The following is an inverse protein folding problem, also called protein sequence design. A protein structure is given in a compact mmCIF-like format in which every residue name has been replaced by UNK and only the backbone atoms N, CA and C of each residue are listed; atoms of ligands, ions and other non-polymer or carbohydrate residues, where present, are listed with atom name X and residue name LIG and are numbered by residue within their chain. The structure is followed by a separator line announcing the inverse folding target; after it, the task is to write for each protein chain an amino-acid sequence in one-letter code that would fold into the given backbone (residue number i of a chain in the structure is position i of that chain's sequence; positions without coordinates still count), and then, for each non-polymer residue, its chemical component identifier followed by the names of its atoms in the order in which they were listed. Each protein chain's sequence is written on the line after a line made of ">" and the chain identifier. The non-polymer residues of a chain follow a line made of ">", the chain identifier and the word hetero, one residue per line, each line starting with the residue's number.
data_IF_931907519864
#
_entry.id   IF_931907519864
#
_cell.length_a   1.000
_cell.length_b   1.000
_cell.length_c   1.000
_cell.angle_alpha   90.00
_cell.angle_beta   90.00
_cell.angle_gamma   90.00
#
_symmetry.space_group_name_H-M   'P 1'
#
loop_
_entity.id
_entity.type
_entity.pdbx_description
1 polymer ?
#
# COMPACT_ATOMS: atom_id res chain seq x y z
N UNK A 1 32.62 -3.21 -4.62
CA UNK A 1 32.41 -3.42 -3.03
C UNK A 1 31.34 -4.10 -2.32
N UNK A 2 31.17 -4.98 -1.07
CA UNK A 2 30.48 -5.77 -1.48
C UNK A 2 29.74 -5.52 -0.17
N UNK A 3 28.75 -4.30 -0.08
CA UNK A 3 27.31 -4.37 0.39
C UNK A 3 26.66 -5.43 0.27
N UNK A 4 26.02 -5.82 1.25
CA UNK A 4 24.38 -6.66 0.84
C UNK A 4 23.31 -5.88 1.25
N UNK A 5 22.39 -6.42 0.92
CA UNK A 5 20.82 -5.95 1.11
C UNK A 5 19.93 -6.96 0.96
N UNK A 6 18.19 -6.78 1.53
CA UNK A 6 17.40 -7.36 1.95
C UNK A 6 16.29 -6.72 1.50
N UNK A 7 15.35 -6.91 1.27
CA UNK A 7 13.98 -6.26 1.30
C UNK A 7 12.82 -7.26 1.13
N UNK A 8 11.71 -6.48 1.83
CA UNK A 8 10.61 -7.45 1.97
C UNK A 8 9.25 -6.36 1.83
N UNK A 9 8.45 -6.42 0.90
CA UNK A 9 6.74 -5.40 1.39
C UNK A 9 5.85 -6.36 0.95
N UNK A 10 4.84 -6.48 1.86
CA UNK A 10 3.86 -6.78 2.10
C UNK A 10 1.96 -6.06 2.11
N UNK A 11 1.16 -6.50 1.90
CA UNK A 11 -0.39 -5.23 1.78
C UNK A 11 -0.79 -5.52 3.72
N UNK A 12 -0.02 -6.22 4.31
CA UNK A 12 -0.52 -6.07 5.20
C UNK A 12 -1.87 -6.93 5.76
N UNK A 13 -2.37 -7.17 6.94
CA UNK A 13 -3.34 -8.25 6.82
C UNK A 13 -4.69 -7.19 6.46
N UNK A 14 -4.74 -5.85 7.00
CA UNK A 14 -6.59 -5.21 7.03
C UNK A 14 -6.53 -4.63 5.08
N UNK A 15 -5.32 -3.86 4.78
CA UNK A 15 -5.78 -3.48 3.09
C UNK A 15 -5.94 -4.43 2.29
N UNK A 16 -6.24 -4.06 1.00
CA UNK A 16 -6.48 -5.05 0.21
C UNK A 16 -5.93 -4.75 -0.98
N UNK A 17 -5.34 -3.52 -0.57
CA UNK A 17 -3.90 -2.73 -1.83
C UNK A 17 -2.86 -2.91 -1.24
N UNK A 18 -1.47 -2.71 -1.78
CA UNK A 18 -0.15 -2.09 -1.48
C UNK A 18 0.23 -1.15 -2.34
N UNK A 19 -0.23 -0.14 -1.20
CA UNK A 19 0.19 1.54 -1.95
C UNK A 19 1.46 2.13 -2.02
N UNK A 20 2.50 0.99 -0.81
CA UNK A 20 4.34 1.47 -0.91
C UNK A 20 4.74 0.91 -1.97
N UNK A 21 5.78 1.59 -2.58
CA UNK A 21 6.55 0.38 -3.53
C UNK A 21 8.47 1.32 -2.96
N UNK A 22 9.17 0.50 -3.63
CA UNK A 22 10.62 0.22 -3.21
C UNK A 22 11.24 0.16 -4.08
N UNK A 23 12.82 0.67 -4.27
CA UNK A 23 13.63 1.16 -5.46
C UNK A 23 15.64 0.66 -4.88
N UNK A 24 16.60 0.20 -5.83
CA UNK A 24 17.36 -0.16 -5.90
C UNK A 24 18.13 -0.07 -7.01
N UNK A 25 18.98 1.29 -7.11
CA UNK A 25 19.77 1.53 -8.46
C UNK A 25 21.03 1.42 -8.40
N UNK A 26 21.67 0.91 -9.02
CA UNK A 26 23.13 0.72 -8.80
C UNK A 26 23.56 2.10 -10.05
N UNK A 27 24.18 3.24 -9.94
CA UNK A 27 24.64 4.54 -10.28
C UNK A 27 25.93 4.71 -10.29
N UNK A 28 26.52 5.95 -11.53
CA UNK A 28 27.44 6.03 -11.30
C UNK A 28 28.32 7.12 -10.18
N UNK A 29 27.07 7.21 -9.39
CA UNK A 29 27.37 8.23 -8.43
C UNK A 29 27.31 7.39 -6.56
N UNK A 30 27.06 6.08 -6.94
CA UNK A 30 26.57 5.46 -5.73
C UNK A 30 25.50 3.84 -5.98
N UNK A 31 24.79 3.68 -4.47
CA UNK A 31 24.04 2.95 -5.06
C UNK A 31 22.87 3.73 -4.07
N UNK A 32 21.64 3.58 -4.79
CA UNK A 32 20.54 4.55 -4.54
C UNK A 32 19.46 3.54 -3.89
N UNK A 33 19.34 3.33 -2.61
CA UNK A 33 17.79 2.70 -2.25
C UNK A 33 16.61 3.90 -1.70
N UNK A 34 15.91 3.51 -1.86
CA UNK A 34 14.94 4.54 -1.74
C UNK A 34 13.16 3.80 -1.62
N UNK A 35 12.27 3.95 -0.67
CA UNK A 35 11.04 4.14 0.04
C UNK A 35 10.17 4.64 -0.22
N UNK A 36 8.86 4.43 -0.64
CA UNK A 36 7.49 5.36 -1.03
C UNK A 36 6.47 4.67 -0.05
N UNK A 37 5.52 5.34 0.68
CA UNK A 37 4.61 4.45 0.74
C UNK A 37 3.61 6.04 0.53
N UNK A 38 2.61 5.43 -0.53
CA UNK A 38 1.60 6.01 -1.34
C UNK A 38 -0.06 6.39 -0.63
N UNK A 39 -0.17 7.67 -0.85
CA UNK A 39 -1.21 8.16 -0.02
C UNK A 39 -2.16 9.25 -1.44
N UNK A 40 -4.00 8.95 -0.84
CA UNK A 40 -4.39 9.30 -1.87
C UNK A 40 -5.60 8.70 -2.52
N UNK A 41 -5.88 7.31 -2.10
CA UNK A 41 -6.60 6.69 -1.98
C UNK A 41 -6.03 5.21 -3.17
N UNK A 42 -6.81 4.25 -3.36
CA UNK A 42 -5.79 3.26 -3.75
C UNK A 42 -5.33 3.01 -4.98
N UNK A 43 -5.72 3.47 -6.43
CA UNK A 43 -4.97 3.60 -7.30
C UNK A 43 -3.85 4.93 -7.38
N UNK A 44 -4.29 5.92 -6.50
CA UNK A 44 -3.57 7.33 -6.55
C UNK A 44 -2.02 6.99 -5.44
N UNK A 45 -2.16 6.43 -4.44
CA UNK A 45 -0.94 6.47 -3.73
C UNK A 45 -0.11 5.56 -4.09
N UNK A 46 -0.65 4.15 -4.40
CA UNK A 46 0.05 3.08 -5.19
C UNK A 46 1.08 4.01 -6.53
N UNK A 47 0.46 4.83 -7.16
CA UNK A 47 0.90 5.49 -8.57
C UNK A 47 1.90 6.56 -8.07
N UNK A 48 1.86 7.47 -6.98
CA UNK A 48 2.41 8.14 -6.68
C UNK A 48 3.59 7.31 -6.25
N UNK A 49 3.83 6.74 -5.04
CA UNK A 49 4.71 5.81 -5.03
C UNK A 49 5.50 5.49 -5.64
N UNK A 50 5.41 4.84 -6.69
CA UNK A 50 5.66 4.32 -7.89
C UNK A 50 6.97 5.40 -8.55
N UNK A 51 5.70 6.03 -8.82
CA UNK A 51 6.20 7.90 -10.12
C UNK A 51 7.60 8.49 -9.60
N UNK A 52 7.52 8.20 -7.52
CA UNK A 52 8.72 8.80 -7.00
C UNK A 52 9.93 7.97 -7.04
N UNK A 53 9.78 6.57 -6.83
CA UNK A 53 10.83 5.77 -6.72
C UNK A 53 11.82 5.64 -8.58
N UNK A 54 10.43 5.91 -9.05
CA UNK A 54 11.14 5.46 -10.74
C UNK A 54 11.72 7.00 -10.96
N UNK A 55 11.51 7.81 -10.69
CA UNK A 55 11.74 9.58 -10.98
C UNK A 55 13.43 9.65 -10.38
N UNK A 56 13.68 9.59 -8.88
CA UNK A 56 14.71 9.19 -8.12
C UNK A 56 15.62 8.29 -8.87
N UNK A 57 15.24 7.26 -9.17
CA UNK A 57 16.08 6.37 -9.69
C UNK A 57 16.66 6.48 -11.23
N UNK A 58 15.95 7.61 -12.34
CA UNK A 58 16.12 8.34 -13.59
C UNK A 58 17.26 8.89 -12.99
N UNK A 59 17.17 9.75 -12.28
CA UNK A 59 17.89 10.85 -11.79
C UNK A 59 19.30 10.60 -11.95
N UNK A 60 19.04 9.58 -11.02
CA UNK A 60 20.81 9.36 -10.40
C UNK A 60 21.54 8.45 -11.42
N UNK A 61 20.48 7.64 -12.36
CA UNK A 61 21.16 7.10 -13.83
C UNK A 61 21.80 7.85 -14.52
N UNK A 62 21.25 8.90 -14.46
CA UNK A 62 21.65 9.70 -16.00
C UNK A 62 22.62 10.78 -15.43
N UNK A 63 22.39 11.49 -13.82
CA UNK A 63 23.53 12.27 -13.60
C UNK A 63 24.99 11.27 -13.69
N UNK A 64 25.90 12.26 -14.26
CA UNK A 64 27.30 11.67 -14.64
C UNK A 64 28.32 12.54 -13.98
N UNK A 65 27.98 13.09 -12.82
CA UNK A 65 29.45 14.03 -11.56
C UNK A 65 29.10 15.35 -12.01
N UNK A 66 28.08 16.17 -11.65
CA UNK A 66 28.27 17.02 -11.78
C UNK A 66 27.76 17.46 -10.40
N UNK A 67 27.90 18.77 -9.69
CA UNK A 67 27.26 18.98 -7.67
C UNK A 67 27.73 17.72 -6.74
N UNK A 68 27.11 17.57 -5.63
CA UNK A 68 27.05 17.10 -4.35
C UNK A 68 26.32 16.53 -4.09
N UNK A 69 26.59 15.26 -3.48
CA UNK A 69 25.38 14.45 -2.69
C UNK A 69 24.21 14.85 -2.03
N UNK A 70 24.85 16.50 -1.56
CA UNK A 70 23.29 17.26 -1.21
C UNK A 70 22.50 17.81 -2.08
N UNK A 71 23.05 18.22 -3.03
CA UNK A 71 22.12 18.61 -4.20
C UNK A 71 21.71 17.57 -5.47
N UNK A 72 22.46 16.45 -5.04
CA UNK A 72 21.53 15.67 -6.06
C UNK A 72 20.63 15.15 -5.46
N UNK A 73 19.87 14.62 -3.92
CA UNK A 73 19.10 14.17 -2.79
C UNK A 73 18.25 15.13 -3.08
N UNK A 74 18.50 16.53 -3.02
CA UNK A 74 17.47 17.37 -3.01
C UNK A 74 17.03 17.78 -4.82
N UNK A 75 17.37 17.34 -6.02
CA UNK A 75 17.28 17.67 -7.35
C UNK A 75 16.53 16.32 -7.69
N UNK A 76 16.67 15.21 -6.73
CA UNK A 76 15.80 14.09 -7.14
C UNK A 76 14.72 14.24 -6.51
N UNK A 77 14.18 14.75 -5.03
CA UNK A 77 13.37 14.77 -4.20
C UNK A 77 11.75 15.90 -5.13
N UNK A 78 13.17 16.98 -5.36
CA UNK A 78 12.22 17.51 -6.54
C UNK A 78 11.80 16.82 -7.66
N UNK A 79 12.41 16.69 -8.40
CA UNK A 79 11.69 15.79 -9.97
C UNK A 79 10.69 14.83 -9.50
N UNK A 80 10.53 14.01 -8.44
CA UNK A 80 9.88 13.26 -8.08
C UNK A 80 8.10 13.48 -7.87
N UNK A 81 8.67 14.64 -6.79
CA UNK A 81 7.43 15.47 -6.63
C UNK A 81 7.11 16.27 -7.80
N UNK A 82 7.69 16.85 -9.10
CA UNK A 82 7.65 17.68 -9.94
C UNK A 82 6.50 16.15 -11.18
N UNK A 83 6.87 15.00 -11.01
CA UNK A 83 6.82 13.80 -12.00
C UNK A 83 4.86 13.39 -11.46
N UNK A 84 5.11 13.17 -10.09
CA UNK A 84 3.38 13.50 -9.06
C UNK A 84 2.46 14.28 -9.65
N UNK A 85 3.44 15.60 -9.33
CA UNK A 85 2.13 16.76 -9.65
C UNK A 85 1.80 16.81 -11.50
N UNK A 86 2.40 17.11 -11.67
CA UNK A 86 2.61 16.53 -13.23
C UNK A 86 1.39 15.28 -13.88
N UNK A 87 1.27 14.68 -13.39
CA UNK A 87 0.45 13.46 -13.41
C UNK A 87 -1.11 13.39 -12.94
N UNK A 88 -1.01 13.96 -11.40
CA UNK A 88 -2.10 14.65 -10.92
C UNK A 88 -2.94 15.25 -11.83
N UNK A 89 -2.51 16.72 -12.48
CA UNK A 89 -2.59 17.18 -13.41
C UNK A 89 -3.72 17.08 -14.51
N UNK A 90 -2.61 15.64 -15.07
CA UNK A 90 -3.40 14.91 -16.08
C UNK A 90 -4.73 14.11 -15.84
N UNK A 91 -5.06 13.92 -14.81
CA UNK A 91 -6.22 13.19 -14.26
C UNK A 91 -7.10 13.73 -13.24
N UNK A 92 -7.92 14.16 -13.26
CA UNK A 92 -8.46 15.00 -11.98
C UNK A 92 -8.86 13.91 -10.96
N UNK A 93 -9.04 12.73 -11.10
CA UNK A 93 -9.05 11.32 -9.83
C UNK A 93 -8.26 11.25 -9.52
N UNK A 94 -6.88 11.50 -9.64
CA UNK A 94 -5.51 11.76 -8.69
C UNK A 94 -4.88 13.00 -8.51
N UNK A 95 -6.06 14.04 -8.09
CA UNK A 95 -5.85 15.33 -7.79
C UNK A 95 -5.21 15.52 -5.80
N UNK A 96 -5.09 14.79 -5.42
CA UNK A 96 -4.67 14.47 -3.87
C UNK A 96 -3.75 13.08 -3.96
N UNK A 97 -2.93 12.86 -4.79
CA UNK A 97 -2.01 11.35 -4.78
C UNK A 97 -1.19 12.29 -3.88
N UNK A 98 0.10 11.99 -3.54
CA UNK A 98 0.89 12.07 -3.16
C UNK A 98 1.88 10.78 -2.11
N UNK A 99 3.22 10.96 -2.04
CA UNK A 99 3.50 9.48 -0.82
C UNK A 99 4.88 10.33 -0.47
N UNK A 100 5.00 9.31 1.23
CA UNK A 100 6.12 9.74 1.33
C UNK A 100 7.46 9.43 0.46
N UNK A 101 8.58 9.97 1.13
CA UNK A 101 9.90 9.44 0.27
C UNK A 101 10.79 9.38 1.93
N UNK A 102 11.93 7.99 1.30
CA UNK A 102 12.76 7.90 2.43
C UNK A 102 13.85 7.72 1.24
N UNK A 103 15.23 7.99 1.02
CA UNK A 103 16.30 7.67 0.18
C UNK A 103 17.30 7.83 0.73
N UNK A 104 18.13 6.63 0.71
CA UNK A 104 19.59 6.27 0.92
C UNK A 104 20.79 6.12 -0.52
N UNK A 105 21.72 7.08 -0.19
CA UNK A 105 22.84 7.22 -1.25
C UNK A 105 23.91 6.70 -0.86
N UNK A 106 23.76 5.45 -1.03
CA UNK A 106 25.91 4.67 -0.08
C UNK A 106 26.73 4.86 -1.76
N UNK A 107 27.63 5.93 -1.12
CA UNK A 107 28.44 6.80 -2.07
C UNK A 107 30.39 5.80 -1.31
N UNK A 108 30.34 4.62 -0.95
CA UNK A 108 31.59 3.88 -0.52
C UNK A 108 30.97 3.77 0.67
N UNK A 109 31.84 3.72 1.66
CA UNK A 109 31.45 3.87 3.21
C UNK A 109 30.41 5.33 3.69
N UNK A 110 30.09 5.82 2.77
CA UNK A 110 29.60 7.48 3.42
C UNK A 110 27.78 7.00 2.86
N UNK A 111 27.27 7.01 4.00
CA UNK A 111 25.43 7.09 3.60
C UNK A 111 25.13 8.63 3.39
N UNK A 112 24.26 9.26 2.34
CA UNK A 112 23.55 10.60 2.52
C UNK A 112 22.43 10.24 2.57
N UNK A 113 21.61 10.51 2.78
CA UNK A 113 20.02 10.21 2.83
C UNK A 113 19.61 11.89 2.84
N UNK A 114 17.93 11.31 2.33
CA UNK A 114 17.10 12.56 2.31
C UNK A 114 15.35 11.86 2.62
N UNK A 115 14.92 12.75 3.25
CA UNK A 115 13.18 12.40 3.71
C UNK A 115 12.29 13.31 3.64
N UNK A 116 11.03 12.94 3.43
CA UNK A 116 10.06 13.15 3.02
C UNK A 116 8.64 12.75 3.42
N UNK A 117 8.16 13.00 4.29
CA UNK A 117 7.07 12.01 5.53
C UNK A 117 7.50 11.59 6.79
N UNK A 118 7.18 10.59 6.99
CA UNK A 118 6.67 9.70 8.25
C UNK A 118 7.83 8.44 8.00
N UNK A 119 7.75 7.84 6.09
CA UNK A 119 8.87 6.46 6.19
C UNK A 119 9.85 7.36 7.02
N UNK A 120 10.88 5.84 7.79
CA UNK A 120 11.71 6.31 8.67
C UNK A 120 13.04 5.77 7.89
N UNK A 121 14.09 6.33 8.12
CA UNK A 121 15.51 5.07 8.16
C UNK A 121 16.28 5.22 9.47
N UNK A 122 16.77 4.11 9.92
CA UNK A 122 17.47 3.74 10.71
C UNK A 122 18.63 3.59 11.21
N UNK A 123 19.71 3.38 11.52
CA UNK A 123 21.20 3.04 11.72
C UNK A 123 21.20 1.99 13.01
N UNK A 124 21.92 0.51 12.53
CA UNK A 124 21.71 -0.21 13.60
C UNK A 124 23.43 -0.57 13.62
N UNK A 125 23.82 -0.59 14.57
CA UNK A 125 25.13 -0.35 15.10
C UNK A 125 25.52 -0.82 16.76
N UNK A 126 25.97 -1.98 16.87
CA UNK A 126 26.76 -2.42 18.19
C UNK A 126 25.41 -2.34 19.14
N UNK A 127 24.46 -3.14 18.34
CA UNK A 127 23.55 -3.55 19.10
C UNK A 127 22.39 -2.56 19.37
N UNK A 128 22.72 -1.22 19.08
CA UNK A 128 21.53 -0.35 19.20
C UNK A 128 20.95 0.27 17.83
N UNK A 129 19.96 0.25 17.64
CA UNK A 129 19.00 0.98 16.89
C UNK A 129 19.00 2.60 17.16
N UNK A 130 19.24 3.57 15.93
CA UNK A 130 19.22 4.94 16.14
C UNK A 130 18.41 5.10 15.25
N UNK A 131 16.93 6.25 15.45
CA UNK A 131 16.12 6.47 14.23
C UNK A 131 17.26 7.90 13.61
N UNK A 132 17.38 7.69 12.14
CA UNK A 132 18.30 8.25 11.56
C UNK A 132 17.21 10.06 11.38
N UNK A 133 16.18 9.57 10.71
CA UNK A 133 15.18 10.38 10.50
C UNK A 133 14.28 11.06 11.22
N UNK A 134 13.06 12.21 11.30
CA UNK A 134 12.48 12.52 11.94
C UNK A 134 11.36 12.50 11.57
N UNK A 135 10.05 11.79 11.79
CA UNK A 135 8.66 11.95 11.25
C UNK A 135 8.04 13.52 10.99
N UNK A 136 7.65 13.90 9.47
CA UNK A 136 7.19 14.57 9.33
C UNK A 136 5.73 14.82 9.74
N UNK A 137 5.06 14.46 11.20
CA UNK A 137 3.41 14.31 11.09
C UNK A 137 3.78 15.76 12.25
N UNK A 138 2.47 15.70 12.61
CA UNK A 138 1.91 16.63 13.56
C UNK A 138 2.26 16.49 15.09
N UNK A 139 2.42 15.14 15.08
CA UNK A 139 2.74 14.28 16.50
C UNK A 139 3.90 14.65 16.56
N UNK A 140 4.94 14.69 15.87
CA UNK A 140 6.02 14.61 16.08
C UNK A 140 6.98 16.42 16.18
N UNK A 141 5.72 17.19 15.26
CA UNK A 141 5.93 18.32 15.65
C UNK A 141 5.24 19.15 17.16
N UNK A 142 4.64 18.25 17.49
CA UNK A 142 3.86 18.55 19.09
C UNK A 142 5.14 18.03 20.79
N UNK A 143 5.86 17.10 19.86
CA UNK A 143 7.19 16.14 20.43
C UNK A 143 8.42 17.48 20.75
N UNK A 144 8.18 18.24 19.59
CA UNK A 144 9.55 19.25 19.34
C UNK A 144 9.44 20.38 19.99
N UNK A 145 7.96 20.97 20.21
CA UNK A 145 7.88 21.70 21.30
C UNK A 145 7.36 20.86 22.55
N UNK A 146 7.90 20.02 22.91
CA UNK A 146 7.64 19.24 24.00
C UNK A 146 6.25 19.57 24.74
N UNK A 147 5.56 19.48 23.89
CA UNK A 147 4.22 19.29 23.99
C UNK A 147 3.70 17.75 24.54
N UNK A 148 4.69 17.07 23.82
CA UNK A 148 4.48 15.54 24.13
C UNK A 148 5.24 15.01 24.21
N UNK A 149 5.70 13.98 24.49
CA UNK A 149 7.00 13.05 24.87
C UNK A 149 7.29 12.51 23.45
N UNK A 150 8.68 11.97 22.92
CA UNK A 150 8.74 11.37 21.94
C UNK A 150 7.88 9.83 22.02
N UNK A 151 7.69 9.21 22.79
CA UNK A 151 7.08 7.88 23.19
C UNK A 151 5.61 8.38 23.28
N UNK A 152 4.91 9.46 23.64
CA UNK A 152 3.61 9.77 23.39
C UNK A 152 3.41 10.00 22.00
N UNK A 153 4.48 10.52 21.43
CA UNK A 153 4.38 10.71 20.08
C UNK A 153 4.07 9.61 19.39
N UNK A 154 4.97 8.37 19.57
CA UNK A 154 5.22 7.24 18.91
C UNK A 154 3.56 7.01 18.94
N UNK A 155 2.70 7.10 20.05
CA UNK A 155 2.09 5.88 20.03
C UNK A 155 0.74 6.57 20.28
N UNK A 156 0.31 8.12 19.18
CA UNK A 156 -0.36 8.62 19.48
C UNK A 156 -0.92 8.33 18.47
N UNK A 157 -2.72 8.56 18.76
CA UNK A 157 -3.58 8.00 17.64
C UNK A 157 -3.50 8.94 16.14
N UNK A 158 -2.86 10.23 16.26
CA UNK A 158 -2.91 10.67 14.81
C UNK A 158 -1.69 10.91 14.43
N UNK A 159 -0.72 9.54 14.85
CA UNK A 159 0.51 9.42 14.32
C UNK A 159 0.65 9.22 12.97
N UNK A 160 0.21 9.40 12.17
CA UNK A 160 -0.06 8.93 10.89
C UNK A 160 -0.65 10.24 9.73
N UNK A 161 -0.69 11.13 10.67
CA UNK A 161 -1.16 12.89 9.99
C UNK A 161 -0.15 13.36 9.52
N UNK A 162 0.54 13.35 8.51
CA UNK A 162 1.72 13.60 8.20
C UNK A 162 1.28 15.34 7.39
N UNK A 163 2.65 15.84 7.63
CA UNK A 163 2.91 17.60 7.57
C UNK A 163 3.81 17.87 6.25
N UNK A 164 4.42 16.81 5.61
CA UNK A 164 5.02 17.03 4.39
C UNK A 164 4.33 15.56 3.62
N UNK A 165 4.65 15.90 2.44
CA UNK A 165 4.66 14.96 1.40
C UNK A 165 5.08 14.96 -0.19
N UNK A 166 5.35 13.98 -0.54
CA UNK A 166 5.75 14.22 -2.32
C UNK A 166 4.17 14.18 -3.02
N UNK A 167 4.39 15.33 -4.12
CA UNK A 167 2.83 15.60 -4.71
C UNK A 167 1.89 16.83 -4.01
N UNK A 168 2.50 17.46 -3.41
CA UNK A 168 2.19 19.05 -2.88
C UNK A 168 3.08 20.19 -3.66
N UNK A 169 2.61 20.99 -4.33
CA UNK A 169 3.32 22.25 -4.00
C UNK A 169 4.27 22.88 -3.58
N UNK A 170 4.00 23.43 -2.63
CA UNK A 170 5.10 23.72 -1.34
C UNK A 170 5.43 22.68 -0.62
N UNK A 171 6.51 22.16 -1.26
CA UNK A 171 6.75 20.79 -0.26
C UNK A 171 8.52 21.26 -0.25
N UNK A 172 9.04 21.03 1.30
CA UNK A 172 10.02 20.80 1.68
C UNK A 172 11.19 19.58 2.11
N UNK A 173 11.82 18.84 1.57
CA UNK A 173 12.88 17.70 2.08
C UNK A 173 14.04 17.81 3.09
N UNK A 174 14.39 16.72 3.94
CA UNK A 174 15.24 17.12 4.83
C UNK A 174 16.01 16.19 4.16
N UNK A 175 17.16 17.22 4.12
CA UNK A 175 18.52 16.36 3.07
C UNK A 175 19.64 16.21 4.29
N UNK A 176 20.25 15.02 4.45
CA UNK A 176 21.82 15.68 5.29
C UNK A 176 22.52 15.87 4.57
N UNK A 177 23.25 16.92 5.59
CA UNK A 177 24.46 17.80 5.43
C UNK A 177 25.66 17.09 5.45
N UNK A 178 25.92 16.15 6.30
CA UNK A 178 26.90 15.19 6.77
C UNK A 178 26.75 13.97 6.53
N UNK A 179 27.81 13.04 5.70
CA UNK A 179 27.33 11.19 5.74
C UNK A 179 26.95 10.97 7.00
N UNK A 180 26.48 9.58 7.52
CA UNK A 180 27.18 8.66 8.04
C UNK A 180 27.48 7.94 8.01
N UNK A 181 28.55 7.58 8.64
CA UNK A 181 29.74 6.84 8.84
C UNK A 181 28.65 5.15 8.48
N UNK A 182 29.84 4.09 7.56
CA UNK A 182 28.81 2.88 7.27
C UNK A 182 30.19 2.03 7.32
N UNK A 183 30.31 1.28 8.45
CA UNK A 183 31.35 0.61 9.10
C UNK A 183 30.84 -1.30 8.98
N UNK A 184 31.61 -1.70 8.57
CA UNK A 184 31.16 -3.21 9.07
C UNK A 184 30.33 -3.71 9.99
N UNK A 185 29.53 -4.59 9.57
CA UNK A 185 28.75 -5.21 10.46
C UNK A 185 27.19 -3.96 11.01
N UNK A 186 27.31 -2.83 10.50
CA UNK A 186 26.10 -1.83 10.47
C UNK A 186 24.97 -1.91 9.66
N UNK A 187 23.94 -1.92 10.15
CA UNK A 187 22.39 -2.54 8.84
C UNK A 187 21.93 -0.81 9.08
N UNK A 188 21.59 -0.30 7.95
CA UNK A 188 21.05 0.48 7.45
C UNK A 188 19.32 -0.23 7.23
N UNK A 189 18.28 0.14 7.59
CA UNK A 189 16.60 -0.10 7.84
C UNK A 189 15.87 1.12 6.92
N UNK A 190 15.62 1.14 6.61
CA UNK A 190 14.64 1.96 5.60
C UNK A 190 12.98 1.07 5.79
N UNK A 191 11.82 2.05 6.47
CA UNK A 191 10.78 1.36 6.36
C UNK A 191 9.90 2.11 6.18
N UNK A 192 8.51 1.81 5.72
CA UNK A 192 7.10 2.42 5.97
C UNK A 192 6.51 2.74 7.13
N UNK A 193 5.47 3.00 7.55
CA UNK A 193 5.19 3.04 8.93
C UNK A 193 4.72 2.25 9.32
N UNK A 194 3.92 1.21 8.55
CA UNK A 194 3.18 0.00 8.81
C UNK A 194 4.36 -0.71 9.34
N UNK A 195 5.46 -0.70 9.21
CA UNK A 195 6.70 -1.54 10.27
C UNK A 195 6.29 -1.31 11.54
N UNK A 196 6.54 0.23 11.81
CA UNK A 196 6.66 1.14 13.24
C UNK A 196 5.31 0.91 13.67
N UNK A 197 4.46 1.17 13.16
CA UNK A 197 3.13 1.03 14.15
C UNK A 197 2.74 -0.02 14.58
N UNK A 198 3.50 -1.34 14.27
CA UNK A 198 3.01 -2.48 14.49
C UNK A 198 4.34 -2.85 15.51
N UNK A 199 5.62 -2.69 15.40
CA UNK A 199 6.26 -2.63 16.16
C UNK A 199 7.35 -1.97 16.56
N UNK A 200 7.44 -2.15 17.87
CA UNK A 200 8.67 -0.71 18.61
C UNK A 200 9.88 -1.08 18.08
N UNK A 201 10.78 0.12 18.10
CA UNK A 201 11.67 0.10 18.07
C UNK A 201 13.23 -1.08 18.72
N UNK A 202 12.76 -1.39 20.27
CA UNK A 202 13.33 -2.42 20.70
C UNK A 202 12.86 -3.62 20.00
N UNK A 203 12.09 -4.38 19.63
CA UNK A 203 11.74 -5.03 18.80
C UNK A 203 12.13 -5.46 17.49
N UNK A 204 12.33 -4.26 16.83
CA UNK A 204 13.18 -4.36 15.67
C UNK A 204 14.95 -4.15 15.99
N UNK A 205 15.50 -3.86 17.04
CA UNK A 205 16.61 -4.06 17.60
C UNK A 205 16.81 -5.96 17.69
N UNK A 206 16.28 -6.03 18.03
CA UNK A 206 16.11 -8.21 18.42
C UNK A 206 15.98 -8.39 17.28
N UNK A 207 15.07 -8.72 16.02
CA UNK A 207 15.40 -8.80 15.09
C UNK A 207 16.25 -8.84 14.33
N UNK A 208 16.83 -7.88 14.01
CA UNK A 208 18.71 -7.16 13.48
C UNK A 208 19.69 -7.66 13.98
N UNK A 209 19.56 -8.17 15.26
CA UNK A 209 20.32 -8.63 16.11
C UNK A 209 21.11 -10.03 15.66
N UNK A 210 19.80 -10.69 15.11
CA UNK A 210 19.62 -12.25 14.83
C UNK A 210 20.55 -13.20 14.01
N UNK A 211 21.41 -13.77 14.28
CA UNK A 211 22.73 -14.28 13.12
C UNK A 211 22.09 -14.87 11.68
N UNK A 212 21.34 -14.08 10.67
CA UNK A 212 20.73 -14.29 9.94
C UNK A 212 20.96 -13.65 8.89
N UNK A 213 20.71 -13.60 7.50
CA UNK A 213 21.17 -13.09 6.20
C UNK A 213 20.16 -11.77 5.97
N UNK A 214 20.13 -10.28 5.57
CA UNK A 214 19.12 -9.45 5.57
C UNK A 214 18.25 -9.66 5.18
N UNK A 215 17.92 -10.44 4.10
CA UNK A 215 16.75 -11.24 3.22
C UNK A 215 15.69 -11.86 4.44
N UNK A 216 16.36 -12.71 5.36
CA UNK A 216 15.42 -13.26 5.93
C UNK A 216 14.98 -12.50 7.68
N UNK A 217 15.99 -11.59 7.65
CA UNK A 217 15.35 -10.54 8.76
C UNK A 217 14.17 -9.59 7.99
N UNK A 218 14.51 -8.99 6.44
CA UNK A 218 13.76 -8.25 6.02
C UNK A 218 12.00 -9.08 6.24
N UNK A 219 12.38 -10.68 5.77
CA UNK A 219 10.78 -11.57 5.73
C UNK A 219 10.36 -11.52 7.50
N UNK A 220 11.45 -11.69 8.35
CA UNK A 220 11.15 -11.76 9.69
C UNK A 220 10.13 -10.42 10.44
N UNK A 221 11.12 -9.37 10.25
CA UNK A 221 10.36 -7.92 10.40
C UNK A 221 8.55 -7.66 10.00
N UNK A 222 8.59 -7.88 8.32
CA UNK A 222 7.20 -8.41 8.05
C UNK A 222 6.44 -9.93 8.41
N UNK A 223 7.02 -10.33 9.08
CA UNK A 223 6.14 -11.92 9.62
C UNK A 223 5.39 -11.38 11.11
N UNK A 224 6.55 -10.20 12.00
CA UNK A 224 6.36 -9.94 13.38
C UNK A 224 5.65 -8.95 12.94
N UNK A 225 5.43 -7.86 12.02
CA UNK A 225 4.41 -6.76 12.32
C UNK A 225 3.24 -7.28 11.55
N UNK A 226 2.69 -8.75 10.69
CA UNK A 226 1.79 -8.99 10.49
C UNK A 226 1.34 -9.58 11.54
N UNK A 227 1.55 -10.18 12.39
CA UNK A 227 1.16 -11.00 13.61
C UNK A 227 0.74 -9.96 14.95
N UNK A 228 1.38 -8.55 14.62
CA UNK A 228 1.24 -7.86 15.64
C UNK A 228 -0.05 -7.22 15.14
N UNK A 229 -0.60 -7.04 14.03
CA UNK A 229 -2.15 -6.58 13.42
C UNK A 229 -1.88 -6.65 11.63
N UNK A 230 -0.86 -5.94 11.42
CA UNK A 230 -1.07 -5.75 9.99
C UNK A 230 -1.58 -4.63 9.28
N UNK A 231 -2.25 -3.74 9.85
CA UNK A 231 -3.25 -2.73 9.41
C UNK A 231 -2.45 -1.63 8.75
N UNK A 232 -1.79 -1.68 8.16
CA UNK A 232 -1.30 -1.41 6.83
C UNK A 232 -0.50 -1.98 5.92
N UNK A 233 0.02 -1.22 4.67
CA UNK A 233 1.01 -2.03 3.80
C UNK A 233 2.61 -2.16 4.91
N UNK A 234 3.50 -2.95 4.95
CA UNK A 234 4.44 -3.15 4.88
C UNK A 234 5.50 -3.54 4.25
N UNK A 235 6.99 -1.99 4.47
CA UNK A 235 7.69 -2.54 3.76
C UNK A 235 8.83 -2.20 4.56
N UNK A 236 9.82 -2.74 3.91
CA UNK A 236 11.45 -2.64 4.44
C UNK A 236 12.42 -2.97 3.45
N UNK A 237 13.49 -2.55 3.54
CA UNK A 237 14.47 -2.74 3.28
C UNK A 237 16.10 -2.01 3.92
N UNK A 238 16.67 -3.19 3.92
CA UNK A 238 18.06 -3.54 4.76
C UNK A 238 18.91 -3.41 4.17
N UNK A 239 19.91 -3.09 4.20
CA UNK A 239 21.24 -2.51 3.77
C UNK A 239 22.45 -2.80 4.82
N UNK A 240 23.66 -3.26 4.75
CA UNK A 240 24.79 -3.95 5.43
C UNK A 240 26.09 -3.90 4.61
N UNK A 241 27.26 -3.23 5.57
CA UNK A 241 28.11 -3.16 5.18
C UNK A 241 29.25 -4.45 4.98
N UNK A 242 29.89 -4.77 4.34
CA UNK A 242 30.76 -6.01 4.29
C UNK A 242 29.75 -7.42 5.18
N UNK A 243 28.24 -7.19 4.66
CA UNK A 243 28.06 -8.14 5.49
C UNK A 243 27.39 -9.86 4.91
N UNK A 244 27.96 -10.48 5.42
CA UNK A 244 28.21 -12.02 5.70
C UNK A 244 27.32 -13.10 6.58
N UNK A 245 26.21 -13.34 6.15
CA UNK A 245 25.63 -14.82 6.49
C UNK A 245 25.45 -15.27 5.40
N UNK A 246 25.29 -16.73 5.09
CA UNK A 246 25.11 -17.52 4.13
C UNK A 246 23.53 -17.41 3.75
N UNK A 247 23.38 -17.42 2.54
CA UNK A 247 22.01 -17.31 2.22
C UNK A 247 21.55 -18.62 1.46
N UNK A 248 20.64 -19.35 1.28
CA UNK A 248 19.74 -20.22 0.75
C UNK A 248 19.05 -19.36 -0.55
N UNK A 249 19.32 -19.77 -1.62
CA UNK A 249 19.34 -18.68 -2.67
C UNK A 249 17.49 -18.13 -2.94
N UNK A 250 17.84 -16.88 -2.97
CA UNK A 250 16.88 -15.46 -3.53
C UNK A 250 17.02 -15.37 -4.24
N UNK A 251 17.15 -15.71 -5.85
CA UNK A 251 17.89 -14.94 -7.38
C UNK A 251 16.21 -14.00 -7.61
N UNK A 252 16.81 -13.16 -7.25
CA UNK A 252 16.09 -12.10 -7.25
C UNK A 252 16.43 -12.23 -9.22
N UNK A 253 15.35 -12.32 -9.98
CA UNK A 253 15.91 -11.73 -11.36
C UNK A 253 16.10 -10.10 -11.72
N UNK A 254 17.69 -9.91 -11.66
CA UNK A 254 18.06 -8.58 -12.37
C UNK A 254 17.68 -8.40 -13.79
N UNK A 255 16.26 -7.41 -13.81
CA UNK A 255 15.91 -7.14 -15.19
C UNK A 255 16.68 -6.05 -15.76
N UNK A 256 18.47 -6.28 -16.02
CA UNK A 256 18.73 -5.30 -16.78
C UNK A 256 18.14 -5.26 -18.40
N UNK A 257 17.74 -4.13 -18.70
CA UNK A 257 17.14 -3.58 -19.64
C UNK A 257 18.70 -3.79 -20.67
N UNK A 258 17.98 -4.71 -21.82
CA UNK A 258 19.21 -5.05 -23.11
C UNK A 258 19.45 -3.56 -23.01
N UNK A 259 20.69 -3.27 -23.26
CA UNK A 259 21.56 -1.69 -23.40
C UNK A 259 20.93 -1.52 -24.78
N UNK A 260 20.70 -0.23 -25.29
CA UNK A 260 19.81 -0.27 -26.31
C UNK A 260 20.22 -0.42 -27.88
N UNK A 261 21.70 -0.10 -27.81
CA UNK A 261 22.84 -0.71 -28.82
C UNK A 261 22.90 -2.04 -29.09
N UNK A 262 22.39 -2.79 -28.57
CA UNK A 262 22.18 -4.27 -28.59
C UNK A 262 21.03 -4.59 -29.65
N UNK A 263 19.78 -3.47 -29.38
CA UNK A 263 19.02 -4.36 -30.36
C UNK A 263 19.31 -2.98 -32.24
N UNK A 264 19.87 -2.18 -31.91
CA UNK A 264 20.38 -1.48 -33.24
C UNK A 264 20.91 -2.33 -33.82
N UNK A 265 22.30 -3.67 -32.90
CA UNK A 265 22.97 -4.71 -33.68
C UNK A 265 22.19 -6.12 -34.52
N UNK A 266 21.29 -6.06 -33.67
CA UNK A 266 20.54 -7.12 -34.49
C UNK A 266 19.42 -6.54 -35.35
N UNK A 267 18.88 -5.47 -35.68
CA UNK A 267 18.10 -4.44 -36.74
C UNK A 267 19.26 -4.37 -37.74
N UNK A 268 20.53 -4.01 -37.11
CA UNK A 268 21.56 -3.81 -38.37
C UNK A 268 22.20 -5.36 -39.14
N UNK A 269 22.08 -6.61 -37.95
CA UNK A 269 22.29 -7.44 -38.28
C UNK A 269 21.29 -8.10 -39.72
N UNK A 270 19.85 -7.84 -39.13
CA UNK A 270 18.26 -8.45 -39.88
C UNK A 270 18.29 -7.89 -41.29
N UNK A 271 18.86 -6.32 -41.18
CA UNK A 271 19.03 -5.50 -42.54
C UNK A 271 19.89 -6.04 -43.87
N UNK A 272 21.30 -6.84 -43.44
CA UNK A 272 22.22 -7.47 -43.94
C UNK A 272 22.38 -8.60 -44.49
N UNK A 273 20.73 -9.02 -43.45
CA UNK A 273 20.56 -10.77 -43.91
C UNK A 273 19.21 -10.32 -45.20
N UNK A 274 18.64 -9.88 -44.79
CA UNK A 274 17.83 -9.22 -46.02
C UNK A 274 18.08 -8.42 -47.45
N UNK A 275 19.00 -7.58 -47.36
CA UNK A 275 19.99 -7.21 -48.26
C UNK A 275 20.13 -8.25 -49.18
N UNK A 276 21.37 -9.29 -48.54
CA UNK A 276 21.44 -10.35 -48.89
C UNK A 276 21.11 -11.27 -49.66
N UNK A 277 19.24 -11.61 -49.00
CA UNK A 277 18.59 -12.77 -49.54
C UNK A 277 18.03 -12.10 -50.78
N UNK A 278 18.03 -10.70 -50.75
CA UNK A 278 17.24 -9.80 -51.88
C UNK A 278 18.64 -10.14 -53.12
N UNK A 279 19.62 -10.11 -52.56
CA UNK A 279 20.21 -10.14 -53.82
C UNK A 279 20.70 -11.51 -54.63
N UNK A 280 20.25 -12.77 -53.77
CA UNK A 280 20.37 -13.70 -53.88
C UNK A 280 19.23 -14.00 -54.87
N UNK A 281 18.13 -13.29 -54.80
CA UNK A 281 16.70 -13.56 -55.00
C UNK A 281 16.72 -12.80 -56.47
N UNK A 282 17.47 -11.95 -56.70
CA UNK A 282 17.38 -10.74 -57.79
C UNK A 282 18.31 -11.56 -58.81
N UNK A 283 19.68 -12.55 -58.44
CA UNK A 283 20.70 -13.31 -58.96
C UNK A 283 19.31 -14.65 -59.38
N UNK A 284 18.68 -15.33 -59.00
CA UNK A 284 18.08 -16.25 -58.96
C UNK A 284 17.04 -15.93 -60.45
N UNK A 285 16.05 -14.79 -60.29
CA UNK A 285 15.36 -14.11 -61.08
C UNK A 285 15.68 -14.31 -62.71
N UNK A 286 17.14 -13.83 -62.70
CA UNK A 286 18.03 -13.70 -63.99
C UNK A 286 18.29 -15.03 -65.19
N UNK A 287 17.76 -16.62 -63.92
CA UNK A 287 18.13 -17.95 -64.72
C UNK A 287 17.25 -18.78 -64.48
N UNK A 288 15.94 -18.52 -65.32
CA UNK A 288 15.24 -19.69 -65.89
C UNK A 288 14.43 -19.68 -67.04
N UNK A 289 14.59 -20.14 -68.01
CA UNK A 289 13.79 -19.93 -69.20
C UNK A 289 12.63 -21.29 -68.91
N UNK A 290 11.54 -20.93 -69.40
CA UNK A 290 10.36 -21.76 -70.10
C UNK A 290 9.89 -23.51 -69.40
N UNK A 291 8.86 -23.71 -70.11
CA UNK A 291 7.34 -23.21 -70.19
C UNK A 291 6.43 -23.81 -69.50
N UNK A 292 4.83 -23.85 -70.23
CA UNK A 292 3.62 -23.78 -69.46
C UNK A 292 3.44 -25.06 -69.78
N UNK A 293 2.11 -25.78 -69.35
CA UNK A 293 1.13 -26.95 -69.41
C UNK A 293 0.27 -26.96 -68.53
N UNK A 294 -0.70 -27.76 -68.95
CA UNK A 294 -2.81 -27.60 -69.00
C UNK A 294 -3.12 -27.47 -67.80
N UNK A 295 -4.62 -26.79 -67.58
CA UNK A 295 -5.98 -26.73 -66.67
C UNK A 295 -6.39 -28.13 -67.18
N UNK A 296 -7.64 -28.98 -66.10
CA UNK A 296 -9.11 -28.38 -66.54
C UNK A 296 -9.72 -27.33 -65.49
N UNK A 297 -10.29 -26.58 -65.15
CA UNK A 297 -11.74 -26.51 -65.10
C UNK A 297 -12.47 -27.38 -64.30
N UNK A 298 -13.96 -26.59 -63.74
CA UNK A 298 -14.56 -25.42 -63.87
C UNK A 298 -15.77 -25.95 -62.83
N UNK A 299 -16.45 -25.26 -61.94
CA UNK A 299 -17.92 -25.03 -61.58
C UNK A 299 -17.88 -23.78 -60.37
N UNK A 300 -18.99 -22.81 -60.86
CA UNK A 300 -19.55 -21.95 -60.42
C UNK A 300 -20.56 -22.40 -59.33
N UNK A 301 -20.82 -21.41 -58.26
CA UNK A 301 -22.12 -21.11 -58.00
C UNK A 301 -22.02 -19.99 -56.29
N UNK A 302 -21.86 -18.88 -56.79
CA UNK A 302 -22.92 -17.78 -56.85
C UNK A 302 -23.20 -17.47 -54.85
N UNK A 303 -23.39 -15.62 -54.99
CA UNK A 303 -23.87 -15.27 -53.89
C UNK A 303 -24.92 -15.72 -53.18
N UNK A 304 -25.10 -15.04 -52.10
CA UNK A 304 -25.73 -15.31 -50.83
C UNK A 304 -25.16 -15.44 -49.16
N UNK A 305 -25.86 -13.96 -48.43
CA UNK A 305 -26.67 -13.16 -47.94
C UNK A 305 -26.30 -12.61 -47.11
N UNK A 306 -26.44 -10.84 -46.42
CA UNK A 306 -26.21 -10.38 -45.03
C UNK A 306 -27.47 -11.30 -44.32
N UNK A 307 -27.38 -11.19 -43.16
CA UNK A 307 -28.17 -11.28 -42.37
C UNK A 307 -28.28 -10.54 -40.92
N UNK A 308 -28.67 -9.04 -41.00
CA UNK A 308 -28.79 -8.91 -39.48
C UNK A 308 -29.52 -9.47 -38.71
N UNK A 309 -29.36 -9.99 -37.64
CA UNK A 309 -30.30 -9.80 -36.47
C UNK A 309 -29.83 -9.15 -35.47
N UNK A 310 -31.38 -8.36 -35.38
CA UNK A 310 -30.98 -7.04 -33.65
C UNK A 310 -31.29 -8.38 -32.30
N UNK A 311 -30.75 -7.00 -31.77
CA UNK A 311 -30.38 -8.10 -30.10
C UNK A 311 -31.06 -7.04 -29.38
N UNK A 312 -32.61 -7.31 -28.86
CA UNK A 312 -33.57 -6.89 -27.95
C UNK A 312 -33.30 -6.56 -26.65
N UNK A 313 -33.70 -5.37 -26.24
CA UNK A 313 -32.57 -4.77 -24.70
C UNK A 313 -32.96 -5.71 -23.54
N UNK A 314 -31.23 -6.10 -23.06
CA UNK A 314 -31.42 -6.88 -21.85
C UNK A 314 -32.27 -5.94 -20.59
N UNK A 315 -33.54 -7.13 -20.01
CA UNK A 315 -34.05 -6.24 -18.77
C UNK A 315 -32.70 -7.09 -17.80
N UNK A 316 -32.23 -5.99 -16.90
CA UNK A 316 -31.32 -6.41 -15.77
C UNK A 316 -32.37 -6.32 -14.64
N UNK A 317 -32.56 -7.80 -13.98
CA UNK A 317 -32.52 -8.11 -12.98
C UNK A 317 -31.36 -8.86 -11.83
N UNK A 318 -30.82 -8.84 -11.26
CA UNK A 318 -29.96 -9.47 -10.12
C UNK A 318 -30.53 -9.39 -8.68
N UNK A 319 -31.55 -10.52 -8.42
CA UNK A 319 -31.21 -11.25 -7.24
C UNK A 319 -30.45 -12.48 -7.92
N UNK A 320 -29.54 -12.81 -7.39
CA UNK A 320 -29.05 -14.38 -6.79
C UNK A 320 -27.30 -14.39 -6.43
N UNK A 321 -26.52 -14.69 -5.68
CA UNK A 321 -25.55 -15.54 -5.57
C UNK A 321 -23.95 -14.84 -5.68
N UNK A 322 -23.43 -14.48 -4.84
CA UNK A 322 -22.59 -14.61 -4.35
C UNK A 322 -21.64 -14.86 -3.29
N UNK A 323 -21.73 -16.24 -2.50
CA UNK A 323 -21.00 -16.87 -1.59
C UNK A 323 -19.97 -17.03 -1.59
N UNK A 324 -18.85 -16.19 -1.06
CA UNK A 324 -17.82 -16.28 -0.63
C UNK A 324 -17.34 -15.18 0.92
N UNK A 325 -17.33 -15.72 1.96
CA UNK A 325 -17.39 -15.13 2.90
C UNK A 325 -16.70 -13.62 3.83
N UNK A 326 -17.95 -12.64 4.26
CA UNK A 326 -17.29 -11.42 4.64
C UNK A 326 -18.80 -11.25 5.66
N UNK A 327 -18.42 -10.95 6.73
CA UNK A 327 -19.73 -10.84 7.66
C UNK A 327 -19.75 -9.01 7.13
N UNK A 328 -21.26 -8.95 6.69
CA UNK A 328 -21.59 -7.60 6.53
C UNK A 328 -22.65 -6.92 7.63
N UNK A 329 -21.82 -5.84 8.44
CA UNK A 329 -23.28 -5.56 9.82
C UNK A 329 -24.00 -4.72 9.27
N UNK A 330 -25.19 -4.79 9.78
CA UNK A 330 -25.99 -3.02 9.65
C UNK A 330 -25.34 -2.71 11.40
N UNK A 331 -24.86 -0.86 10.91
CA UNK A 331 -24.77 -0.25 12.17
C UNK A 331 -26.30 0.50 12.66
N UNK A 332 -26.42 0.66 14.04
CA UNK A 332 -27.25 1.63 14.72
C UNK A 332 -26.55 2.33 15.65
N UNK A 333 -26.67 4.06 14.95
CA UNK A 333 -26.13 5.32 15.52
C UNK A 333 -26.38 5.50 16.45
N UNK A 334 -25.91 5.26 17.86
CA UNK A 334 -26.49 5.29 19.36
C UNK A 334 -25.53 6.57 19.35
N UNK A 335 -26.64 7.48 20.71
CA UNK A 335 -25.90 8.42 21.14
C UNK A 335 -25.43 8.31 22.51
N UNK A 336 -24.12 8.65 23.03
CA UNK A 336 -23.90 8.16 24.58
C UNK A 336 -24.37 8.75 25.32
N UNK A 337 -24.95 8.71 26.46
CA UNK A 337 -25.08 9.42 27.57
C UNK A 337 -24.00 9.65 28.21
N UNK A 338 -24.20 10.36 29.75
CA UNK A 338 -23.19 10.66 30.36
C UNK A 338 -22.44 8.90 31.23
N UNK A 339 -23.59 8.43 31.55
CA UNK A 339 -22.71 6.88 32.07
C UNK A 339 -22.86 5.63 31.21
N UNK A 340 -22.76 6.23 29.79
CA UNK A 340 -22.46 5.03 28.87
C UNK A 340 -21.06 4.49 28.96
N UNK A 341 -20.66 2.46 28.73
CA UNK A 341 -19.23 2.36 28.76
C UNK A 341 -19.06 1.55 27.92
N UNK A 342 -18.34 0.96 27.19
CA UNK A 342 -18.12 0.12 25.77
C UNK A 342 -18.24 -1.04 26.29
N UNK A 343 -18.15 -1.20 27.66
CA UNK A 343 -18.95 -2.58 28.25
C UNK A 343 -20.61 -3.12 28.15
N UNK A 344 -20.58 -1.41 28.64
CA UNK A 344 -22.43 -1.59 29.12
C UNK A 344 -22.88 -1.11 27.82
N UNK A 345 -22.30 -0.60 26.68
CA UNK A 345 -23.29 -0.92 25.06
C UNK A 345 -22.72 -2.08 24.79
N UNK A 346 -21.66 -2.90 24.89
CA UNK A 346 -21.50 -4.36 24.16
C UNK A 346 -22.49 -5.50 25.04
N UNK A 347 -22.66 -5.18 26.35
CA UNK A 347 -23.77 -5.86 27.30
C UNK A 347 -25.13 -5.29 26.42
N UNK A 348 -25.22 -4.34 26.20
CA UNK A 348 -26.83 -3.27 25.92
C UNK A 348 -27.17 -4.41 24.47
N UNK A 349 -26.35 -4.33 23.51
CA UNK A 349 -26.67 -4.37 22.10
C UNK A 349 -26.29 -6.12 21.81
N UNK A 350 -25.80 -6.78 22.60
CA UNK A 350 -25.41 -7.99 22.72
C UNK A 350 -24.35 -8.48 21.39
N UNK A 351 -23.76 -7.19 21.68
CA UNK A 351 -22.15 -7.36 20.94
C UNK A 351 -20.38 -7.17 21.21
N UNK A 352 -20.19 -8.36 20.40
CA UNK A 352 -18.79 -8.28 21.20
C UNK A 352 -17.72 -6.68 21.34
N UNK A 353 -17.02 -6.55 22.39
CA UNK A 353 -16.96 -4.70 22.75
C UNK A 353 -16.04 -4.57 21.76
N UNK A 354 -14.70 -5.45 21.49
CA UNK A 354 -13.52 -5.45 20.17
C UNK A 354 -14.56 -5.17 19.24
N UNK A 355 -15.45 -5.63 18.41
CA UNK A 355 -16.05 -5.12 17.51
C UNK A 355 -16.83 -4.21 17.49
N UNK A 356 -17.77 -3.59 18.11
CA UNK A 356 -17.65 -2.05 18.80
C UNK A 356 -16.48 -1.10 18.52
N UNK A 357 -15.44 -1.03 19.00
CA UNK A 357 -14.18 -0.28 18.63
C UNK A 357 -13.57 -0.54 17.61
N UNK A 358 -13.83 -1.47 16.91
CA UNK A 358 -13.30 -1.82 15.70
C UNK A 358 -13.89 -0.77 14.74
N UNK A 359 -15.16 -0.51 14.98
CA UNK A 359 -16.24 0.20 14.14
C UNK A 359 -16.10 1.74 14.41
N UNK A 360 -15.64 1.64 15.55
CA UNK A 360 -15.62 3.12 16.28
C UNK A 360 -13.97 3.95 17.03
N UNK A 361 -13.26 4.39 15.74
CA UNK A 361 -11.77 4.29 15.72
C UNK A 361 -11.90 5.88 16.37
N UNK A 362 -12.53 6.34 16.85
CA UNK A 362 -12.57 7.18 17.60
C UNK A 362 -12.83 7.49 19.76
N UNK A 363 -13.22 5.81 19.95
CA UNK A 363 -13.52 5.49 21.52
C UNK A 363 -12.96 4.30 21.93
N UNK A 364 -11.34 4.55 22.38
CA UNK A 364 -10.79 3.75 22.84
C UNK A 364 -10.75 3.70 24.52
N UNK A 365 -11.47 4.18 25.18
CA UNK A 365 -11.72 4.26 26.90
C UNK A 365 -12.82 3.68 26.79
N UNK A 366 -12.66 2.92 28.61
CA UNK A 366 -13.89 1.64 28.73
C UNK A 366 -15.09 3.42 29.08
N UNK A 367 -14.85 4.28 29.50
CA UNK A 367 -15.87 5.85 29.66
C UNK A 367 -16.64 6.23 28.56
N UNK A 368 -16.97 6.34 28.03
CA UNK A 368 -17.24 7.25 26.72
C UNK A 368 -18.29 8.56 26.53
N UNK A 369 -17.09 9.80 26.45
CA UNK A 369 -18.00 10.94 26.58
C UNK A 369 -19.15 11.35 25.99
N UNK A 370 -19.96 11.80 26.90
CA UNK A 370 -21.56 12.25 26.36
C UNK A 370 -21.56 12.63 25.33
N UNK A 371 -22.68 12.32 24.32
CA UNK A 371 -23.55 12.48 23.01
C UNK A 371 -22.63 12.08 21.90
N UNK A 372 -20.99 11.70 22.12
CA UNK A 372 -20.35 10.93 21.12
C UNK A 372 -21.62 9.79 20.38
N UNK A 373 -21.13 10.04 19.27
CA UNK A 373 -22.40 9.05 17.98
C UNK A 373 -21.41 8.09 18.27
N UNK A 374 -22.19 6.24 18.01
CA UNK A 374 -21.28 5.13 18.19
C UNK A 374 -21.85 4.44 17.44
N UNK A 375 -21.26 4.21 16.35
CA UNK A 375 -21.74 3.14 15.37
C UNK A 375 -21.71 1.38 15.72
N UNK A 376 -23.09 1.07 16.96
CA UNK A 376 -23.44 -0.31 17.35
C UNK A 376 -23.60 -1.42 16.07
N UNK A 377 -22.90 -2.15 15.84
CA UNK A 377 -23.49 -3.54 15.06
C UNK A 377 -24.39 -4.13 15.49
N UNK A 378 -25.99 -4.19 14.52
CA UNK A 378 -27.02 -4.78 15.05
C UNK A 378 -27.46 -5.46 13.71
N UNK A 379 -28.40 -6.74 14.11
CA UNK A 379 -28.91 -7.46 13.09
C UNK A 379 -30.16 -7.05 12.37
N UNK A 380 -31.06 -5.67 12.77
CA UNK A 380 -31.83 -5.07 12.11
C UNK A 380 -32.40 -3.72 12.75
N UNK A 381 -32.64 -3.01 11.78
CA UNK A 381 -33.65 -2.03 12.41
C UNK A 381 -35.10 -2.03 12.03
N UNK A 382 -35.93 -2.45 13.26
CA UNK A 382 -37.59 -2.96 13.00
C UNK A 382 -38.16 -1.85 12.91
N UNK A 383 -39.47 -1.26 11.66
CA UNK A 383 -40.28 -0.59 12.59
C UNK A 383 -41.45 -1.47 12.59
N UNK A 384 -42.22 -1.10 14.01
CA UNK A 384 -43.80 -2.07 14.49
C UNK A 384 -44.66 -1.73 13.52
N UNK A 385 -45.22 -2.55 12.48
CA UNK A 385 -46.10 -2.84 11.52
C UNK A 385 -47.28 -3.06 12.47
N UNK A 386 -48.62 -3.02 12.00
CA UNK A 386 -50.03 -3.13 12.61
C UNK A 386 -49.98 -4.42 13.17
N UNK A 387 -50.81 -4.86 14.18
CA UNK A 387 -51.09 -5.91 15.03
C UNK A 387 -49.69 -6.70 15.56
N UNK A 388 -48.32 -6.62 14.91
CA UNK A 388 -47.29 -6.91 15.49
C UNK A 388 -47.54 -6.91 17.32
N UNK A 389 -46.81 -7.90 18.08
CA UNK A 389 -46.63 -7.63 19.30
C UNK A 389 -44.81 -8.43 19.79
N UNK A 390 -44.84 -8.46 21.03
CA UNK A 390 -43.81 -8.72 21.22
C UNK A 390 -43.07 -10.27 20.97
N UNK A 391 -43.97 -11.14 21.09
CA UNK A 391 -44.03 -12.65 20.72
C UNK A 391 -43.59 -12.63 19.37
N UNK A 392 -44.09 -11.78 18.52
CA UNK A 392 -43.98 -11.99 16.87
C UNK A 392 -42.54 -11.77 16.32
N UNK A 393 -42.23 -10.56 17.10
CA UNK A 393 -40.62 -10.16 17.14
C UNK A 393 -39.08 -11.06 17.32
N UNK A 394 -39.90 -11.63 18.63
CA UNK A 394 -38.88 -12.57 18.80
C UNK A 394 -38.99 -14.31 17.95
N UNK A 395 -40.25 -14.53 17.41
CA UNK A 395 -40.10 -15.43 16.23
C UNK A 395 -39.33 -14.81 15.49
N UNK A 396 -39.72 -13.70 14.47
CA UNK A 396 -39.41 -13.21 13.38
C UNK A 396 -37.26 -13.22 13.54
N UNK A 397 -36.52 -13.19 14.52
CA UNK A 397 -35.65 -12.80 14.51
C UNK A 397 -34.99 -13.69 15.35
N UNK A 398 -36.12 -14.58 16.14
CA UNK A 398 -35.44 -15.73 16.53
C UNK A 398 -34.31 -15.13 17.72
N UNK A 399 -35.24 -14.32 18.71
CA UNK A 399 -34.19 -13.68 19.71
C UNK A 399 -34.62 -13.42 21.24
N UNK A 400 -34.51 -13.32 22.09
CA UNK A 400 -34.93 -13.10 23.33
C UNK A 400 -35.29 -11.55 23.59
N UNK A 401 -36.96 -11.96 23.90
CA UNK A 401 -36.90 -10.74 24.34
C UNK A 401 -36.35 -9.41 25.45
N UNK A 402 -35.78 -10.17 26.42
CA UNK A 402 -35.16 -9.58 27.28
C UNK A 402 -34.07 -8.79 26.93
N UNK A 403 -33.20 -9.49 25.50
CA UNK A 403 -32.52 -8.67 24.70
C UNK A 403 -32.77 -7.26 23.86
N UNK A 404 -33.60 -7.79 23.27
CA UNK A 404 -35.03 -6.68 22.61
C UNK A 404 -35.24 -5.47 23.28
N UNK A 405 -36.12 -5.68 24.26
CA UNK A 405 -36.18 -4.76 25.43
C UNK A 405 -34.92 -4.36 25.95
N UNK A 406 -33.99 -5.08 26.36
CA UNK A 406 -32.57 -4.29 26.79
C UNK A 406 -32.07 -3.20 25.70
N UNK A 407 -31.78 -3.27 24.41
CA UNK A 407 -31.07 -3.06 23.66
C UNK A 407 -31.85 -1.54 23.34
N UNK A 408 -33.61 -1.50 23.24
CA UNK A 408 -34.34 -0.51 23.21
C UNK A 408 -34.40 0.51 24.69
N UNK A 409 -33.87 0.11 25.72
CA UNK A 409 -34.56 0.65 26.68
C UNK A 409 -35.58 0.79 27.27
N UNK A 410 -36.14 -0.08 26.71
CA UNK A 410 -38.00 -0.29 27.23
C UNK A 410 -37.65 -1.54 28.52
N UNK A 411 -38.43 -1.07 29.59
CA UNK A 411 -38.87 -2.23 30.67
C UNK A 411 -40.25 -2.51 30.68
N UNK A 412 -40.76 -2.13 29.02
CA UNK A 412 -41.93 -2.86 29.49
C UNK A 412 -42.51 -3.35 28.10
N UNK A 413 -43.24 -4.44 27.62
CA UNK A 413 -43.36 -4.92 26.44
C UNK A 413 -43.82 -3.97 25.39
N UNK A 414 -44.29 -3.09 25.71
CA UNK A 414 -45.72 -2.43 24.93
C UNK A 414 -45.02 -1.89 23.72
N UNK A 415 -45.20 -2.33 22.31
CA UNK A 415 -44.59 -1.90 21.07
C UNK A 415 -46.12 -0.92 20.34
N UNK A 416 -45.82 0.29 20.15
CA UNK A 416 -46.56 0.82 19.54
C UNK A 416 -46.49 1.27 17.70
N UNK A 417 -47.41 1.02 17.39
CA UNK A 417 -47.59 0.96 15.58
C UNK A 417 -46.86 2.19 15.36
N UNK A 418 -45.52 1.84 14.31
CA UNK A 418 -44.78 3.15 13.92
C UNK A 418 -43.33 2.64 14.26
N UNK A 419 -43.02 2.62 15.83
CA UNK A 419 -41.88 2.52 16.38
C UNK A 419 -40.99 1.92 15.62
N UNK A 420 -40.20 2.87 16.01
CA UNK A 420 -38.55 1.78 15.14
C UNK A 420 -37.99 1.19 16.42
N UNK A 421 -37.34 0.16 16.73
CA UNK A 421 -36.96 -0.69 17.17
C UNK A 421 -35.49 -1.33 16.79
N UNK A 422 -34.39 -1.47 17.84
CA UNK A 422 -33.28 -2.01 16.91
C UNK A 422 -33.43 -3.80 17.79
N UNK A 423 -32.99 -4.48 16.89
CA UNK A 423 -32.54 -5.77 16.97
C UNK A 423 -31.31 -6.26 17.74
N UNK A 424 -30.92 -6.57 18.37
CA UNK A 424 -29.73 -6.81 18.52
C UNK A 424 -28.86 -7.91 17.75
N UNK A 425 -27.53 -8.35 18.32
CA UNK A 425 -27.50 -9.51 17.31
C UNK A 425 -27.54 -11.03 16.93
N UNK A 426 -27.99 -11.08 18.33
CA UNK A 426 -28.51 -12.28 18.76
C UNK A 426 -27.55 -13.09 19.85
N UNK A 427 -27.86 -14.36 20.30
CA UNK A 427 -26.76 -15.00 21.16
C UNK A 427 -25.66 -15.90 19.62
N UNK A 428 -24.63 -15.73 19.66
CA UNK A 428 -23.32 -16.32 18.71
C UNK A 428 -23.50 -17.46 19.10
#
# INVERSE_FOLDING_TARGET
>A
MSFSYGFATDTGRVRQYNEDFLGCFDTPNGVVFVLCDGMGGHAGGALAARLAVEAVGHFFTETLEAGTPYSWLKEALEQANQAILDKAAQDTSLQNMGTTCVVALLKGQEVYYAHVGDSRLYHFRNGQLERVTKDHSLVQTLADMGVLTQVEADYHPRNNEITKALGIKEFTADVCYQPLAFEDLDVLLLCSDGLTGMLSDAQISLLLQKPESLSSKAKQLISEANKAGGTDNISVQLIGWQWSYATEEGTAIVRTRPRKWLWSLLLLGVLATLMAVLGYLQNMTDKTDLPAERLPQETTISNAEIIQTEVPPVVLQPDTQTSVVGEQYLFFKHTANANDSLEGLAHRYNVAKDLIVRFNNHVYFDSIPAKTKINVPVRAIHVIESGQIMDTIEKLYSIDRSLVMRANGKHKPKLLLGDTIVIPMGAK
#
